data_IF_454500091905
#
_entry.id   IF_454500091905
#
_cell.length_a   1.000
_cell.length_b   1.000
_cell.length_c   1.000
_cell.angle_alpha   90.00
_cell.angle_beta   90.00
_cell.angle_gamma   90.00
#
_symmetry.space_group_name_H-M   'P 1'
#
loop_
_entity.id
_entity.type
_entity.pdbx_description
1 polymer ?
#
# COMPACT_ATOMS: atom_id res chain seq x y z
N UNK A 1 -16.61 -22.40 17.20
CA UNK A 1 -15.65 -20.81 16.63
C UNK A 1 -16.52 -20.32 15.60
N UNK A 2 -16.05 -19.35 15.63
CA UNK A 2 -17.06 -18.12 14.78
C UNK A 2 -16.76 -18.58 13.03
N UNK A 3 -16.07 -19.56 12.12
CA UNK A 3 -16.47 -19.49 11.42
C UNK A 3 -16.29 -18.62 10.13
N UNK A 4 -15.21 -17.74 10.75
CA UNK A 4 -14.65 -16.69 9.91
C UNK A 4 -13.33 -16.92 9.17
N UNK A 5 -12.75 -16.41 7.87
CA UNK A 5 -11.50 -16.44 7.71
C UNK A 5 -10.45 -16.17 8.63
N UNK A 6 -9.52 -16.81 8.66
CA UNK A 6 -7.87 -15.63 9.68
C UNK A 6 -7.12 -15.21 8.69
N UNK A 7 -5.81 -14.63 9.15
CA UNK A 7 -4.82 -14.14 8.43
C UNK A 7 -3.35 -14.66 8.65
N UNK A 8 -2.69 -15.17 8.05
CA UNK A 8 -1.06 -15.64 7.77
C UNK A 8 -0.52 -14.63 7.62
N UNK A 9 0.49 -14.27 7.89
CA UNK A 9 1.56 -13.29 7.52
C UNK A 9 1.69 -13.56 6.19
N UNK A 10 2.22 -12.69 5.27
CA UNK A 10 2.46 -12.80 4.06
C UNK A 10 3.59 -12.00 3.63
N UNK A 11 3.84 -10.97 3.78
CA UNK A 11 4.75 -10.17 3.25
C UNK A 11 4.85 -8.71 3.71
N UNK A 12 5.68 -7.63 4.10
CA UNK A 12 6.19 -6.35 4.66
C UNK A 12 5.70 -5.79 3.20
N UNK A 13 5.29 -4.31 2.43
CA UNK A 13 5.52 -3.40 1.59
C UNK A 13 5.76 -2.08 2.58
N UNK A 14 7.05 -1.75 1.40
CA UNK A 14 7.77 -0.18 2.03
C UNK A 14 7.44 0.39 0.80
N UNK A 15 6.62 1.59 0.56
CA UNK A 15 6.46 2.51 -0.65
C UNK A 15 7.50 3.96 -0.02
N UNK A 16 8.53 4.41 -0.99
CA UNK A 16 8.70 5.46 -0.75
C UNK A 16 7.95 6.48 -1.98
N UNK A 17 7.70 7.90 -1.57
CA UNK A 17 6.57 8.07 -1.94
C UNK A 17 6.91 9.81 -2.17
N UNK A 18 6.49 10.46 -3.30
CA UNK A 18 7.20 11.70 -3.45
C UNK A 18 5.60 12.58 -2.73
N UNK A 19 6.20 14.44 -2.64
CA UNK A 19 5.12 14.85 -2.81
C UNK A 19 3.85 14.84 -3.90
N UNK A 20 2.67 14.92 -2.93
CA UNK A 20 1.12 14.77 -3.40
C UNK A 20 1.13 16.21 -4.85
N UNK A 21 0.40 15.20 -5.66
CA UNK A 21 0.19 16.33 -6.89
C UNK A 21 -1.39 16.47 -6.55
N UNK A 22 -1.99 17.61 -6.40
CA UNK A 22 -3.15 18.07 -6.09
C UNK A 22 -4.19 18.62 -7.42
N UNK A 23 -4.55 17.65 -8.13
CA UNK A 23 -5.22 16.98 -9.07
C UNK A 23 -6.94 18.16 -9.34
N UNK A 24 -7.45 17.76 -7.80
CA UNK A 24 -8.36 18.69 -7.12
C UNK A 24 -9.74 17.97 -8.32
N UNK A 25 -10.68 18.45 -8.48
CA UNK A 25 -11.79 18.18 -9.02
C UNK A 25 -13.06 19.04 -9.54
N UNK A 26 -13.25 19.51 -10.57
CA UNK A 26 -14.14 20.49 -11.26
C UNK A 26 -15.56 20.04 -11.40
N UNK A 27 -15.93 18.36 -11.50
CA UNK A 27 -17.32 18.41 -12.05
C UNK A 27 -17.78 17.10 -10.84
N UNK A 28 -16.72 15.98 -10.77
CA UNK A 28 -16.71 15.04 -9.67
C UNK A 28 -16.95 15.60 -8.40
N UNK A 29 -17.78 14.86 -7.61
CA UNK A 29 -17.71 14.85 -6.03
C UNK A 29 -16.63 14.64 -5.02
N UNK A 30 -15.82 14.27 -5.47
CA UNK A 30 -14.52 13.39 -4.60
C UNK A 30 -13.28 14.43 -5.71
N UNK A 31 -12.06 15.47 -4.42
CA UNK A 31 -10.94 15.63 -4.96
C UNK A 31 -10.01 14.50 -4.89
N UNK A 32 -9.20 14.77 -6.36
CA UNK A 32 -7.76 13.51 -7.09
C UNK A 32 -6.91 14.42 -6.24
N UNK A 33 -5.99 13.01 -5.66
CA UNK A 33 -4.52 13.55 -5.06
C UNK A 33 -3.59 12.18 -6.25
N UNK A 34 -2.57 12.68 -6.83
CA UNK A 34 -2.29 11.01 -7.40
C UNK A 34 -0.52 11.93 -6.50
N UNK A 35 -0.41 10.52 -5.88
CA UNK A 35 1.07 10.48 -5.26
C UNK A 35 1.75 9.93 -5.69
N UNK A 36 3.38 10.18 -6.31
CA UNK A 36 4.05 9.18 -6.84
C UNK A 36 4.72 8.09 -6.42
N UNK A 37 4.68 7.13 -6.39
CA UNK A 37 5.77 5.66 -5.88
C UNK A 37 7.22 5.84 -6.73
N UNK A 38 8.12 6.65 -5.84
CA UNK A 38 9.50 6.54 -6.73
C UNK A 38 10.24 5.51 -5.80
N UNK A 39 9.94 4.54 -5.28
CA UNK A 39 10.68 3.57 -4.88
C UNK A 39 10.08 2.39 -3.52
N UNK A 40 11.16 1.70 -3.27
CA UNK A 40 10.81 0.74 -1.96
C UNK A 40 10.66 -0.58 -2.29
N UNK A 41 10.19 -1.36 -1.44
CA UNK A 41 10.73 -2.94 -1.16
C UNK A 41 9.45 -4.16 -1.00
N UNK A 42 8.94 -5.00 -1.42
CA UNK A 42 8.09 -6.10 -0.79
C UNK A 42 9.53 -7.35 -0.53
N UNK A 43 9.19 -7.38 0.74
CA UNK A 43 9.88 -8.96 1.47
C UNK A 43 8.68 -9.92 2.32
N UNK A 44 8.86 -10.80 1.82
CA UNK A 44 7.70 -12.12 2.28
C UNK A 44 8.26 -12.26 4.01
N UNK A 45 7.43 -12.99 4.67
CA UNK A 45 7.21 -13.21 5.86
C UNK A 45 8.31 -14.27 6.05
N UNK A 46 8.76 -14.43 6.56
CA UNK A 46 9.96 -15.93 6.78
C UNK A 46 8.72 -17.21 7.17
N UNK A 47 7.49 -17.27 7.55
CA UNK A 47 6.31 -18.27 8.02
C UNK A 47 5.37 -18.24 6.28
N UNK A 48 5.78 -17.23 5.23
CA UNK A 48 5.07 -17.59 3.92
C UNK A 48 5.55 -18.40 2.84
N UNK A 49 5.06 -19.58 2.35
CA UNK A 49 5.68 -20.40 1.10
C UNK A 49 5.81 -19.78 -0.27
N UNK A 50 6.04 -18.70 0.01
CA UNK A 50 6.10 -18.08 -1.17
C UNK A 50 6.86 -16.96 -1.73
N UNK A 51 8.56 -17.15 -1.53
CA UNK A 51 9.61 -15.77 -1.32
C UNK A 51 9.32 -14.87 -2.08
N UNK A 52 9.38 -13.64 -1.98
CA UNK A 52 9.59 -12.56 -2.74
C UNK A 52 10.45 -11.70 -1.84
N UNK A 53 11.47 -11.37 -2.58
CA UNK A 53 11.98 -10.17 -2.25
C UNK A 53 12.87 -9.39 -3.66
N UNK A 54 11.66 -8.05 -3.71
CA UNK A 54 11.44 -7.17 -4.67
C UNK A 54 11.54 -5.95 -4.59
N UNK A 55 12.04 -5.38 -5.29
CA UNK A 55 12.20 -3.50 -5.12
C UNK A 55 10.97 -2.93 -6.35
N UNK A 56 10.78 -1.56 -5.72
CA UNK A 56 9.44 -1.26 -6.71
C UNK A 56 10.45 -0.71 -8.23
N UNK A 57 10.16 -0.61 -9.64
CA UNK A 57 10.92 -0.20 -10.74
C UNK A 57 9.96 0.74 -11.07
N UNK A 58 10.34 2.17 -11.66
CA UNK A 58 9.41 2.46 -12.47
C UNK A 58 8.92 3.98 -11.87
N UNK A 59 8.08 4.19 -12.11
CA UNK A 59 7.12 5.02 -11.31
C UNK A 59 6.12 4.74 -11.08
N UNK A 60 5.08 4.47 -10.09
CA UNK A 60 4.12 4.18 -9.86
C UNK A 60 3.10 5.22 -9.27
N UNK A 61 2.08 4.86 -9.35
CA UNK A 61 1.17 6.17 -8.66
C UNK A 61 0.17 6.00 -7.61
N UNK A 62 -0.18 6.36 -6.46
CA UNK A 62 -1.49 6.22 -6.14
C UNK A 62 -2.83 7.15 -5.70
N UNK A 63 -3.53 7.04 -6.81
CA UNK A 63 -5.05 8.13 -7.41
C UNK A 63 -5.66 7.66 -6.04
N UNK A 64 -5.74 8.77 -5.22
CA UNK A 64 -6.13 8.65 -3.82
C UNK A 64 -7.39 10.08 -3.91
N UNK A 65 -8.91 9.52 -3.85
CA UNK A 65 -10.17 10.13 -3.43
C UNK A 65 -10.12 10.58 -1.94
N UNK A 66 -10.56 11.74 -2.08
CA UNK A 66 -11.10 12.25 -0.53
C UNK A 66 -12.89 12.11 -1.00
N UNK A 67 -13.19 11.33 0.30
CA UNK A 67 -14.64 11.34 0.10
C UNK A 67 -15.03 12.44 1.30
N UNK A 68 -16.39 12.60 0.45
CA UNK A 68 -17.21 14.24 0.87
C UNK A 68 -17.26 14.43 2.37
N UNK A 69 -17.44 13.79 2.94
CA UNK A 69 -17.35 13.75 4.87
C UNK A 69 -15.96 14.69 5.07
N UNK A 70 -14.71 14.32 4.43
CA UNK A 70 -13.50 14.43 4.30
C UNK A 70 -12.78 13.92 5.85
N UNK A 71 -13.56 12.39 6.13
CA UNK A 71 -12.64 11.68 7.28
C UNK A 71 -12.73 10.32 6.44
N UNK A 72 -12.45 9.97 5.03
CA UNK A 72 -12.11 9.12 4.32
C UNK A 72 -11.37 9.63 3.44
N UNK A 73 -10.22 8.90 2.96
CA UNK A 73 -9.86 8.70 1.59
C UNK A 73 -9.74 6.96 0.99
N UNK A 74 -9.54 6.85 -0.35
CA UNK A 74 -9.81 6.10 -1.15
C UNK A 74 -8.68 5.40 -1.83
N UNK A 75 -8.06 4.65 -1.62
CA UNK A 75 -6.69 4.64 -2.42
C UNK A 75 -6.85 3.73 -3.46
N UNK A 76 -5.68 3.73 -4.43
CA UNK A 76 -5.75 2.99 -5.86
C UNK A 76 -4.61 3.09 -6.10
N UNK A 77 -3.82 2.19 -5.75
CA UNK A 77 -2.33 2.53 -6.14
C UNK A 77 -1.92 1.10 -6.74
N UNK A 78 -0.67 1.96 -7.81
CA UNK A 78 -0.42 0.95 -8.99
C UNK A 78 1.09 0.96 -9.24
N UNK A 79 1.97 -0.09 -8.92
CA UNK A 79 3.07 -0.42 -9.12
C UNK A 79 3.75 -1.20 -9.50
N UNK A 80 5.10 -1.12 -10.35
CA UNK A 80 6.10 -2.73 -10.76
C UNK A 80 6.96 -3.19 -10.11
N UNK A 81 6.96 -3.91 -9.60
CA UNK A 81 8.30 -4.57 -8.96
C UNK A 81 9.08 -5.47 -9.62
N UNK A 82 10.44 -5.37 -9.32
CA UNK A 82 11.66 -6.51 -9.75
C UNK A 82 11.88 -7.32 -8.88
N UNK A 83 11.41 -8.48 -9.08
CA UNK A 83 12.29 -9.26 -8.04
C UNK A 83 13.86 -9.87 -8.52
N UNK A 84 14.42 -9.98 -7.48
CA UNK A 84 16.18 -10.36 -7.38
C UNK A 84 16.48 -11.51 -8.56
N UNK A 85 15.37 -12.54 -8.60
CA UNK A 85 15.46 -13.39 -9.76
C UNK A 85 15.11 -12.92 -11.42
N UNK A 86 15.12 -11.77 -11.33
CA UNK A 86 14.28 -10.97 -12.52
C UNK A 86 13.06 -11.30 -12.78
N UNK A 87 12.09 -11.35 -12.22
CA UNK A 87 10.87 -11.15 -12.25
C UNK A 87 9.85 -10.00 -12.67
N UNK A 88 9.12 -9.97 -13.33
CA UNK A 88 8.20 -8.06 -13.19
C UNK A 88 6.67 -9.02 -11.77
N UNK A 89 6.38 -8.24 -11.48
CA UNK A 89 5.16 -8.45 -10.49
C UNK A 89 4.67 -6.59 -10.98
N UNK A 90 3.40 -7.20 -11.48
CA UNK A 90 2.55 -5.69 -11.08
C UNK A 90 1.96 -5.49 -9.76
N UNK A 91 1.94 -4.82 -9.29
CA UNK A 91 0.95 -4.94 -7.82
C UNK A 91 -0.37 -3.53 -7.74
N UNK A 92 -0.90 -4.15 -7.49
CA UNK A 92 -2.48 -2.96 -7.66
C UNK A 92 -2.74 -3.34 -6.11
N UNK A 93 -2.65 -2.15 -5.50
CA UNK A 93 -3.57 -2.45 -3.98
C UNK A 93 -4.70 -1.05 -4.04
N UNK A 94 -5.91 -1.55 -3.48
CA UNK A 94 -7.05 -0.41 -3.09
C UNK A 94 -7.33 -0.43 -1.65
N UNK A 95 -7.52 0.43 -1.12
CA UNK A 95 -7.94 0.82 0.45
C UNK A 95 -8.43 1.89 1.02
N UNK A 96 -8.87 1.67 2.45
CA UNK A 96 -9.43 2.48 3.06
C UNK A 96 -8.50 3.84 4.10
N UNK A 97 -8.48 4.88 3.81
CA UNK A 97 -7.84 5.47 4.80
C UNK A 97 -8.74 5.81 6.32
N UNK A 98 -9.12 5.88 7.07
CA UNK A 98 -9.41 7.30 8.03
C UNK A 98 -8.69 7.84 8.85
N UNK A 99 -9.34 9.30 8.19
CA UNK A 99 -8.51 10.67 8.68
C UNK A 99 -8.40 10.83 10.30
N UNK A 100 -7.35 10.47 10.46
CA UNK A 100 -7.30 10.70 12.62
C UNK A 100 -6.45 12.12 12.20
N UNK A 101 -5.86 12.46 13.47
CA UNK A 101 -4.79 13.70 13.65
C UNK A 101 -3.59 13.37 12.81
N UNK A 102 -3.11 12.02 12.94
CA UNK A 102 -1.70 11.56 12.57
C UNK A 102 -1.38 11.37 11.08
N UNK A 103 -2.84 10.72 10.41
CA UNK A 103 -2.63 11.24 8.99
C UNK A 103 -3.18 12.51 8.09
N UNK A 104 -3.86 12.78 9.02
CA UNK A 104 -4.06 14.53 8.12
C UNK A 104 -2.95 15.35 8.76
N UNK A 105 -2.05 15.39 9.60
CA UNK A 105 -0.32 15.60 9.46
C UNK A 105 0.56 15.30 8.71
N UNK A 106 0.43 14.90 8.31
CA UNK A 106 0.98 13.48 7.23
C UNK A 106 0.83 14.55 5.69
N UNK A 107 -0.31 14.27 5.35
CA UNK A 107 -1.42 14.99 4.42
C UNK A 107 -0.89 16.48 4.26
N UNK A 108 -0.45 16.90 5.46
CA UNK A 108 -0.92 18.13 5.41
C UNK A 108 0.42 19.11 5.46
N UNK A 109 1.60 18.06 5.53
CA UNK A 109 3.18 17.74 5.42
C UNK A 109 3.76 19.20 6.89
N UNK A 110 2.70 18.61 8.00
CA UNK A 110 3.46 19.11 9.53
C UNK A 110 3.54 17.84 10.54
N UNK A 111 2.97 16.64 10.02
CA UNK A 111 3.75 15.54 10.76
C UNK A 111 5.09 15.52 11.22
N UNK A 112 5.65 15.06 12.35
CA UNK A 112 7.28 15.03 13.18
C UNK A 112 7.69 13.81 12.87
N UNK A 113 8.87 13.39 13.10
CA UNK A 113 9.79 12.35 13.04
C UNK A 113 8.57 11.43 13.49
N UNK A 114 8.68 9.98 13.32
CA UNK A 114 7.92 8.22 13.90
C UNK A 114 7.13 8.32 12.78
N UNK A 115 6.21 7.20 13.51
CA UNK A 115 5.46 6.36 12.53
C UNK A 115 4.05 6.96 13.15
N UNK A 116 3.30 6.90 12.35
CA UNK A 116 1.22 6.81 12.50
C UNK A 116 1.32 5.48 13.38
N UNK A 117 0.18 5.22 13.89
CA UNK A 117 -0.12 3.96 14.74
C UNK A 117 -0.87 2.90 13.44
N UNK A 118 -0.82 1.77 13.83
CA UNK A 118 -2.17 0.91 12.69
C UNK A 118 -2.89 1.14 13.49
N UNK A 119 -3.93 0.77 12.11
CA UNK A 119 -5.22 0.65 12.66
C UNK A 119 -6.59 1.41 11.53
N UNK A 120 -6.25 2.86 11.11
CA UNK A 120 -6.43 3.42 10.32
C UNK A 120 -6.50 3.49 8.98
N UNK A 121 -5.51 2.32 8.34
CA UNK A 121 -5.64 2.16 6.85
C UNK A 121 -5.47 0.80 6.44
N UNK A 122 -6.45 0.31 5.80
CA UNK A 122 -6.61 -1.24 5.53
C UNK A 122 -6.60 -1.13 4.10
N UNK A 123 -5.89 -2.20 3.43
CA UNK A 123 -5.97 -2.36 1.68
C UNK A 123 -6.14 -3.75 1.75
N UNK A 124 -6.29 -4.13 0.42
CA UNK A 124 -6.44 -5.09 -0.53
C UNK A 124 -5.41 -5.03 -2.09
N UNK A 125 -4.67 -6.16 -1.62
CA UNK A 125 -3.85 -6.34 -2.60
C UNK A 125 -3.67 -7.31 -3.66
N UNK A 126 -3.48 -6.91 -5.22
CA UNK A 126 -3.81 -7.95 -6.23
C UNK A 126 -2.12 -8.13 -6.84
N UNK A 127 -1.70 -9.07 -7.43
CA UNK A 127 -0.61 -9.04 -8.13
C UNK A 127 -1.07 -9.75 -10.25
N UNK A 128 -0.12 -8.94 -10.75
CA UNK A 128 -0.28 -9.73 -11.74
C UNK A 128 1.43 -10.32 -12.47
N UNK A 129 1.64 -11.19 -13.30
CA UNK A 129 2.55 -11.64 -13.85
C UNK A 129 2.93 -12.39 -14.79
N UNK A 130 3.93 -12.34 -15.24
CA UNK A 130 4.07 -13.64 -16.63
C UNK A 130 4.91 -14.51 -16.01
N UNK A 131 5.24 -14.67 -15.34
CA UNK A 131 6.30 -15.65 -14.56
C UNK A 131 5.48 -16.98 -13.29
N UNK A 132 5.99 -17.86 -14.21
CA UNK A 132 5.10 -19.05 -13.36
C UNK A 132 5.35 -19.20 -12.32
N UNK A 133 6.93 -19.29 -11.48
CA UNK A 133 7.07 -18.70 -10.02
C UNK A 133 6.14 -18.34 -9.23
N UNK A 134 5.82 -17.16 -9.34
CA UNK A 134 5.10 -16.20 -8.86
C UNK A 134 3.38 -16.23 -9.18
N UNK A 135 2.99 -17.36 -9.79
CA UNK A 135 1.66 -16.93 -10.41
C UNK A 135 1.13 -17.48 -9.68
N UNK A 136 1.17 -18.32 -8.03
CA UNK A 136 0.32 -18.22 -6.93
C UNK A 136 -0.17 -17.08 -6.49
N UNK A 137 0.23 -15.95 -6.26
CA UNK A 137 -0.13 -14.85 -5.95
C UNK A 137 -1.30 -14.05 -6.84
N UNK A 138 -1.72 -14.54 -7.69
CA UNK A 138 -2.77 -14.02 -8.50
C UNK A 138 -3.97 -15.35 -7.96
N UNK A 139 -3.97 -16.05 -7.85
CA UNK A 139 -4.82 -17.20 -7.09
C UNK A 139 -4.95 -17.18 -5.07
N UNK A 140 -4.71 -15.81 -4.65
CA UNK A 140 -4.98 -15.76 -3.50
C UNK A 140 -5.62 -14.12 -3.31
N UNK A 141 -5.91 -14.10 -1.81
CA UNK A 141 -6.81 -12.77 -1.44
C UNK A 141 -5.87 -12.16 -0.21
N UNK A 142 -5.11 -11.12 -0.53
CA UNK A 142 -4.42 -10.49 0.51
C UNK A 142 -4.80 -9.18 0.94
N UNK A 143 -4.72 -9.08 2.36
CA UNK A 143 -5.03 -7.52 2.93
C UNK A 143 -4.31 -7.20 4.11
N UNK A 144 -4.08 -5.60 4.09
CA UNK A 144 -2.84 -5.44 4.67
C UNK A 144 -3.36 -3.88 5.88
N UNK A 145 -2.43 -3.95 6.51
CA UNK A 145 -3.19 -2.64 7.60
C UNK A 145 -1.75 -1.90 6.95
N UNK A 146 -1.85 -0.36 7.30
CA UNK A 146 -0.97 0.42 6.56
C UNK A 146 -0.69 1.65 7.86
N UNK A 147 0.63 2.21 7.57
CA UNK A 147 1.00 3.48 8.17
C UNK A 147 1.99 4.04 7.37
N UNK A 148 2.22 5.63 8.01
CA UNK A 148 3.06 6.23 7.25
C UNK A 148 4.48 6.42 8.47
N UNK A 149 5.81 6.26 7.43
CA UNK A 149 6.98 6.75 8.21
C UNK A 149 7.44 7.68 7.78
N UNK A 150 7.92 9.06 8.68
CA UNK A 150 7.92 10.29 8.48
C UNK A 150 9.22 10.70 9.34
N UNK A 151 10.26 10.96 8.18
CA UNK A 151 11.78 11.10 8.72
C UNK A 151 12.21 12.57 7.98
N UNK A 152 12.88 13.66 8.44
CA UNK A 152 12.84 14.47 8.41
C UNK A 152 13.98 14.64 7.35
N UNK A 153 14.17 15.09 5.83
CA UNK A 153 14.85 14.93 4.90
C UNK A 153 14.73 13.70 4.20
N UNK A 154 14.08 13.12 4.19
CA UNK A 154 13.75 11.89 3.62
C UNK A 154 12.93 11.59 2.81
N UNK A 155 12.29 11.01 1.62
CA UNK A 155 10.91 10.76 1.55
C UNK A 155 10.42 10.14 2.45
N UNK A 156 8.81 10.01 2.44
CA UNK A 156 7.98 9.27 3.25
C UNK A 156 7.88 7.94 3.01
N UNK A 157 7.91 6.89 4.22
CA UNK A 157 7.42 5.89 3.47
C UNK A 157 6.46 5.16 4.18
N UNK A 158 5.37 4.18 3.04
CA UNK A 158 4.35 4.17 3.56
C UNK A 158 4.42 2.59 3.82
N UNK A 159 4.32 1.88 5.00
CA UNK A 159 4.62 0.33 5.26
C UNK A 159 3.30 -0.06 5.61
N UNK A 160 3.22 -1.32 4.75
CA UNK A 160 1.94 -2.10 4.99
C UNK A 160 2.69 -3.51 5.32
N UNK A 161 1.85 -4.04 6.60
CA UNK A 161 1.83 -5.29 7.02
C UNK A 161 0.83 -5.50 6.45
N UNK A 162 1.10 -6.84 5.60
CA UNK A 162 0.05 -7.63 4.63
C UNK A 162 0.06 -9.26 5.19
N UNK A 163 -1.49 -9.99 4.96
CA UNK A 163 -1.44 -11.46 5.48
C UNK A 163 -2.58 -11.70 4.32
N UNK A 164 -2.20 -13.11 4.02
CA UNK A 164 -2.91 -13.90 3.22
C UNK A 164 -4.07 -13.95 4.08
N UNK A 165 -5.48 -13.93 3.72
CA UNK A 165 -6.82 -14.81 3.90
C UNK A 165 -6.69 -16.40 3.78
N UNK A 166 -7.01 -16.84 4.68
CA UNK A 166 -6.89 -18.62 5.09
C UNK A 166 -8.01 -18.82 5.99
N UNK A 167 -8.35 -19.94 5.69
CA UNK A 167 -9.59 -20.93 6.16
C UNK A 167 -8.81 -20.87 8.04
N UNK A 168 -10.28 -20.19 8.90
CA UNK A 168 -9.82 -19.62 10.28
C UNK A 168 -10.06 -21.54 11.11
#
# INVERSE_FOLDING_TARGET
MSEFPSLQPAFTVKVDIDASLPVGSASRTGSLQVVPMIGGTVKSDSSFNLPIDAEFVGVGNDYIHGDPDGKHLRLNAHGVLKTKDDALLYLNYTGVITLGPAEAAVFGGTAADGSTPFGNSFTHFTFETGDERYKELENRVFVGQGRFNVEKGKPIVVEYRVGQVVHG
#
